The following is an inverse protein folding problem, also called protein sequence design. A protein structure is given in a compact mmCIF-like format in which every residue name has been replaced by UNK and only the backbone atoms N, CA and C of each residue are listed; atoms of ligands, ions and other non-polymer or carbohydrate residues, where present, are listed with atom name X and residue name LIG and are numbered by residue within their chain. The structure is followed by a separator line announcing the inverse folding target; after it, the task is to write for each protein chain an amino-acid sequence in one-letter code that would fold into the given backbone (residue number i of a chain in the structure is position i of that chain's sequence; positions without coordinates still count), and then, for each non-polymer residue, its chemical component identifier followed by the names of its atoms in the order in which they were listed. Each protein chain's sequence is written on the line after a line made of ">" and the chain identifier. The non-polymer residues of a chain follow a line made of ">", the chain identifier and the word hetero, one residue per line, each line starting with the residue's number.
data_IF_920693068317
#
_entry.id   IF_920693068317
#
_cell.length_a   1.000
_cell.length_b   1.000
_cell.length_c   1.000
_cell.angle_alpha   90.00
_cell.angle_beta   90.00
_cell.angle_gamma   90.00
#
_symmetry.space_group_name_H-M   'P 1'
#
loop_
_entity.id
_entity.type
_entity.pdbx_description
1 polymer ?
#
# COMPACT_ATOMS: atom_id res chain seq x y z
N UNK A 1 -10.83 -3.06 -22.54
CA UNK A 1 -11.29 -2.44 -21.19
C UNK A 1 -9.59 -2.32 -20.85
N UNK A 2 -8.94 -3.24 -20.43
CA UNK A 2 -7.41 -3.22 -19.97
C UNK A 2 -6.54 -2.23 -20.51
N UNK A 3 -6.51 -1.80 -21.61
CA UNK A 3 -5.73 -0.77 -22.35
C UNK A 3 -6.16 0.65 -22.00
N UNK A 4 -7.97 0.74 -21.63
CA UNK A 4 -8.40 2.14 -21.27
C UNK A 4 -7.72 2.09 -20.14
N UNK A 5 -7.98 1.20 -19.13
CA UNK A 5 -7.70 1.55 -17.77
C UNK A 5 -6.11 1.94 -17.78
N UNK A 6 -5.20 1.57 -18.12
CA UNK A 6 -4.16 1.99 -18.31
C UNK A 6 -3.55 3.37 -18.57
N UNK A 7 -4.52 3.84 -19.94
CA UNK A 7 -4.58 5.13 -20.13
C UNK A 7 -5.03 6.20 -19.37
N UNK A 8 -6.04 5.74 -18.91
CA UNK A 8 -6.21 6.25 -17.50
C UNK A 8 -5.23 6.57 -16.14
N UNK A 9 -4.69 5.51 -15.96
CA UNK A 9 -3.65 5.52 -15.27
C UNK A 9 -2.66 6.13 -15.67
N UNK A 10 -2.19 6.05 -16.88
CA UNK A 10 -0.47 6.48 -17.30
C UNK A 10 -0.86 8.46 -17.56
N UNK A 11 -2.46 9.20 -18.00
CA UNK A 11 -3.05 10.43 -17.61
C UNK A 11 -3.07 10.77 -16.63
N UNK A 12 -2.74 10.00 -15.34
CA UNK A 12 -3.27 10.78 -13.74
C UNK A 12 -4.77 10.84 -13.38
N UNK A 13 -5.70 10.03 -14.24
CA UNK A 13 -7.11 10.00 -14.01
C UNK A 13 -7.47 9.38 -13.44
N UNK A 14 -6.78 7.90 -12.76
CA UNK A 14 -6.76 6.98 -11.77
C UNK A 14 -5.56 6.48 -10.85
N UNK A 15 -5.81 6.93 -9.86
CA UNK A 15 -4.60 7.02 -8.80
C UNK A 15 -4.99 5.94 -7.57
N UNK A 16 -4.05 5.14 -7.63
CA UNK A 16 -4.33 4.31 -6.29
C UNK A 16 -3.15 4.29 -5.19
N UNK A 17 -3.51 4.37 -3.72
CA UNK A 17 -2.76 3.88 -3.19
C UNK A 17 -2.33 2.61 -2.43
N UNK A 18 -1.18 2.10 -1.63
CA UNK A 18 -1.21 0.94 -1.20
C UNK A 18 -2.40 0.84 -0.36
N UNK A 19 -2.47 -0.60 0.06
CA UNK A 19 -3.88 -1.25 1.13
C UNK A 19 -2.90 -0.83 1.80
N UNK A 20 -4.16 -0.14 3.47
CA UNK A 20 -3.51 0.06 4.40
C UNK A 20 -4.57 -0.66 5.53
N UNK A 21 -4.68 -0.73 6.70
CA UNK A 21 -5.25 -1.42 7.52
C UNK A 21 -6.53 -0.61 8.08
N UNK A 22 -7.58 -1.17 8.48
CA UNK A 22 -8.62 -0.78 9.48
C UNK A 22 -8.55 -1.67 10.45
N UNK A 23 -9.00 -0.93 11.23
CA UNK A 23 -9.59 -1.97 12.96
C UNK A 23 -10.87 -0.75 13.53
N UNK A 24 -12.04 -1.77 13.77
CA UNK A 24 -13.15 -1.25 14.41
C UNK A 24 -13.30 0.04 13.98
N UNK A 25 -13.36 0.63 12.63
CA UNK A 25 -13.85 1.81 11.95
C UNK A 25 -12.63 2.88 11.98
N UNK A 26 -11.76 2.39 13.23
CA UNK A 26 -10.46 3.49 12.58
C UNK A 26 -9.59 2.94 11.34
N UNK A 27 -9.31 3.54 10.57
CA UNK A 27 -8.20 4.10 9.60
C UNK A 27 -6.23 4.19 10.10
N UNK A 28 -5.92 3.92 9.52
CA UNK A 28 -4.33 3.74 9.71
C UNK A 28 -3.60 3.96 8.67
N UNK A 29 -2.48 5.05 8.60
CA UNK A 29 -1.72 5.16 7.56
C UNK A 29 -0.14 4.43 7.96
N UNK A 30 0.83 4.32 6.93
CA UNK A 30 2.02 4.17 7.14
C UNK A 30 2.74 5.01 8.00
N UNK A 31 3.27 4.32 8.90
CA UNK A 31 4.64 5.57 9.97
C UNK A 31 5.60 6.08 9.25
N UNK A 32 5.85 7.45 9.26
CA UNK A 32 6.29 8.19 8.48
C UNK A 32 7.98 8.00 8.46
N UNK A 33 8.30 7.50 7.27
CA UNK A 33 9.91 7.10 7.79
C UNK A 33 10.84 8.90 8.29
N UNK A 34 10.66 8.78 9.59
CA UNK A 34 11.53 9.97 9.84
C UNK A 34 12.61 10.00 10.82
N UNK A 35 13.67 10.56 11.00
CA UNK A 35 14.73 10.62 12.13
C UNK A 35 13.53 11.22 13.54
N UNK A 36 13.32 11.08 15.06
CA UNK A 36 13.11 11.47 15.74
C UNK A 36 14.47 11.89 16.28
N UNK A 37 14.01 13.53 16.53
CA UNK A 37 15.02 14.83 16.97
C UNK A 37 14.39 14.74 18.27
N UNK A 38 13.36 14.11 19.08
CA UNK A 38 13.64 14.15 20.59
C UNK A 38 14.17 13.51 21.41
N UNK A 39 15.21 14.19 22.43
CA UNK A 39 15.79 13.96 23.69
C UNK A 39 15.94 13.21 24.59
N UNK A 40 13.87 13.48 24.84
CA UNK A 40 13.37 13.15 26.04
C UNK A 40 13.58 11.81 26.67
N UNK A 41 14.09 11.59 27.74
CA UNK A 41 13.90 10.57 28.62
C UNK A 41 12.38 10.06 28.27
N UNK A 42 12.25 8.65 27.51
CA UNK A 42 10.90 7.61 27.58
C UNK A 42 11.69 6.56 27.73
N UNK A 43 10.48 6.01 28.65
CA UNK A 43 10.94 4.35 29.20
C UNK A 43 10.86 3.79 28.15
N UNK A 44 12.02 3.23 28.40
CA UNK A 44 12.60 2.25 27.65
C UNK A 44 11.21 1.23 26.57
N UNK A 45 10.65 0.65 27.46
CA UNK A 45 9.30 0.15 26.98
C UNK A 45 8.61 0.38 25.57
N UNK A 46 8.14 1.66 25.82
CA UNK A 46 7.39 2.64 25.57
C UNK A 46 8.02 2.58 23.90
N UNK A 47 9.08 3.05 23.95
CA UNK A 47 10.12 3.62 23.07
C UNK A 47 10.60 2.32 22.18
N UNK A 48 10.35 1.09 22.27
CA UNK A 48 10.72 0.38 21.88
C UNK A 48 9.11 -0.45 21.56
N UNK A 49 8.12 0.22 21.80
CA UNK A 49 6.45 -0.02 21.55
C UNK A 49 6.24 0.86 20.30
N UNK A 50 6.78 2.00 20.49
CA UNK A 50 6.74 3.15 19.29
C UNK A 50 7.42 2.71 18.15
N UNK A 51 8.91 2.01 18.37
CA UNK A 51 9.56 1.58 17.28
C UNK A 51 8.94 0.79 16.10
N UNK A 52 8.11 -0.01 16.59
CA UNK A 52 8.01 -1.37 16.32
C UNK A 52 6.44 -1.22 15.27
N UNK A 53 5.94 -0.47 16.03
CA UNK A 53 4.86 0.27 15.38
C UNK A 53 5.18 0.92 13.64
N UNK A 54 4.40 0.13 12.43
CA UNK A 54 4.08 -0.06 11.19
C UNK A 54 3.01 0.99 11.13
N UNK A 55 2.23 1.21 11.07
CA UNK A 55 0.63 2.09 11.07
C UNK A 55 0.50 2.77 12.27
N UNK A 56 -0.36 4.33 11.92
CA UNK A 56 -0.78 5.28 12.93
C UNK A 56 -2.15 5.42 12.51
N UNK A 57 -3.03 5.52 13.61
CA UNK A 57 -4.25 5.42 13.39
C UNK A 57 -4.40 7.54 12.97
N UNK A 58 -5.48 7.42 11.77
CA UNK A 58 -5.31 8.51 11.61
C UNK A 58 -5.75 10.04 12.32
N UNK A 59 -6.65 9.81 13.16
CA UNK A 59 -6.53 10.80 14.01
C UNK A 59 -5.54 10.61 15.52
N UNK A 60 -4.94 10.15 15.48
CA UNK A 60 -3.47 10.39 15.93
C UNK A 60 -2.10 10.48 15.38
N UNK A 61 -2.70 10.90 14.08
CA UNK A 61 -1.41 11.17 13.00
C UNK A 61 -0.85 12.55 13.41
N UNK A 62 -0.96 14.11 13.88
CA UNK A 62 -0.88 14.98 14.05
C UNK A 62 -0.32 14.82 15.33
N UNK A 63 -0.50 14.18 16.29
CA UNK A 63 -0.16 13.52 17.65
C UNK A 63 1.25 13.19 17.74
N UNK A 64 1.04 12.30 16.87
CA UNK A 64 2.41 11.16 16.25
C UNK A 64 3.65 12.24 15.58
N UNK A 65 3.49 13.16 14.95
CA UNK A 65 4.15 13.97 14.07
C UNK A 65 4.91 14.65 15.16
N UNK A 66 4.07 15.43 15.80
CA UNK A 66 4.16 16.29 17.00
C UNK A 66 5.86 15.47 17.86
N UNK A 67 5.51 14.44 18.12
CA UNK A 67 5.82 13.49 19.44
C UNK A 67 7.64 13.07 18.29
N UNK A 68 8.13 13.40 17.40
CA UNK A 68 9.23 13.24 16.43
C UNK A 68 10.44 14.12 16.99
N UNK A 69 9.54 15.96 17.42
CA UNK A 69 10.55 16.71 17.51
C UNK A 69 10.30 17.43 19.08
N UNK A 70 9.34 16.89 19.81
CA UNK A 70 8.85 17.30 21.28
C UNK A 70 8.55 16.11 22.31
N UNK A 71 8.32 15.60 22.96
CA UNK A 71 7.38 14.76 23.92
C UNK A 71 7.40 13.36 23.30
N UNK A 72 6.59 12.33 23.37
CA UNK A 72 6.51 10.94 23.18
C UNK A 72 5.16 10.82 23.30
N UNK A 73 5.33 9.39 21.78
CA UNK A 73 3.85 9.04 21.39
C UNK A 73 3.24 8.32 22.41
N UNK A 74 2.28 8.29 22.83
CA UNK A 74 1.62 7.10 23.75
C UNK A 74 0.82 6.45 22.67
N UNK A 75 0.76 5.33 22.17
CA UNK A 75 -0.02 4.59 20.87
C UNK A 75 -0.86 3.53 22.00
N UNK A 76 -1.96 4.97 21.87
CA UNK A 76 -3.52 3.93 22.83
C UNK A 76 -4.60 3.39 21.99
N UNK A 77 -5.02 2.55 22.32
CA UNK A 77 -6.42 1.78 21.76
C UNK A 77 -5.54 1.11 20.26
N UNK A 78 -4.65 1.14 20.00
CA UNK A 78 -4.21 -0.27 19.06
C UNK A 78 -3.78 -1.51 19.24
N UNK A 79 -4.72 -2.53 18.11
CA UNK A 79 -4.45 -3.64 18.29
C UNK A 79 -3.34 -4.17 18.30
N UNK A 80 -3.58 -5.12 19.31
CA UNK A 80 -1.61 -6.04 19.39
C UNK A 80 -1.39 -6.55 18.09
N UNK A 81 -2.25 -6.37 17.17
CA UNK A 81 -1.76 -7.08 15.91
C UNK A 81 -3.59 -6.76 15.05
N UNK A 82 -3.36 -6.64 13.54
CA UNK A 82 -4.80 -7.01 12.58
C UNK A 82 -4.76 -7.98 12.44
N UNK A 83 -4.23 -9.50 12.95
CA UNK A 83 -4.28 -10.25 12.41
C UNK A 83 -2.96 -11.28 13.13
N UNK A 84 -3.42 -12.77 12.43
CA UNK A 84 -2.32 -13.67 12.94
C UNK A 84 -1.80 -14.64 11.51
N UNK A 85 0.09 -15.09 11.95
CA UNK A 85 0.41 -15.24 10.85
C UNK A 85 0.17 -16.69 11.19
N UNK A 86 -0.41 -18.04 10.19
CA UNK A 86 0.06 -19.31 10.87
C UNK A 86 0.14 -19.92 9.29
N UNK A 87 0.95 -21.31 9.91
CA UNK A 87 1.50 -22.09 8.51
C UNK A 87 0.02 -23.42 8.23
N UNK A 88 0.28 -23.70 7.64
CA UNK A 88 -0.82 -24.86 6.55
C UNK A 88 0.47 -25.97 5.87
N UNK A 89 0.31 -27.19 6.51
CA UNK A 89 0.44 -28.50 6.18
C UNK A 89 -0.42 -28.47 5.08
N UNK A 90 0.41 -28.36 3.21
CA UNK A 90 -0.26 -29.34 2.49
C UNK A 90 0.49 -30.42 1.49
N UNK A 91 -0.17 -31.10 1.04
CA UNK A 91 0.64 -32.55 0.08
C UNK A 91 0.23 -32.16 -1.53
N UNK A 92 1.40 -32.26 -2.03
CA UNK A 92 1.57 -32.08 -3.64
C UNK A 92 1.53 -33.80 -3.60
N UNK A 93 0.38 -34.03 -4.54
CA UNK A 93 0.48 -35.81 -4.95
C UNK A 93 0.25 -35.74 -6.28
N UNK A 94 1.79 -36.06 -6.81
CA UNK A 94 2.26 -36.10 -7.92
C UNK A 94 1.37 -37.14 -8.87
N UNK A 95 1.20 -37.38 -9.90
CA UNK A 95 0.73 -38.53 -11.13
C UNK A 95 1.62 -39.58 -10.90
N UNK A 96 2.71 -39.51 -10.57
CA UNK A 96 3.77 -40.67 -10.39
C UNK A 96 4.53 -40.03 -8.98
N UNK A 97 4.97 -41.23 -8.35
CA UNK A 97 5.56 -41.04 -7.10
C UNK A 97 5.26 -40.62 -5.94
N UNK A 98 6.09 -40.21 -5.07
CA UNK A 98 5.43 -39.87 -3.29
C UNK A 98 4.75 -38.84 -3.27
N UNK A 99 3.86 -38.92 -2.17
CA UNK A 99 3.93 -37.56 -1.96
C UNK A 99 4.70 -36.14 -1.17
N UNK A 100 4.31 -35.36 -1.44
CA UNK A 100 5.65 -34.56 -0.89
C UNK A 100 4.39 -33.06 -0.03
N UNK A 101 4.80 -33.04 1.31
CA UNK A 101 4.18 -32.15 2.06
C UNK A 101 5.03 -30.74 1.92
N UNK A 102 4.12 -29.89 2.17
CA UNK A 102 4.89 -28.33 2.11
C UNK A 102 4.01 -27.51 2.90
N UNK A 103 5.36 -26.55 3.64
CA UNK A 103 4.02 -25.75 3.83
C UNK A 103 3.75 -24.20 3.51
N UNK A 104 1.90 -23.70 3.59
CA UNK A 104 2.12 -22.14 3.13
C UNK A 104 2.22 -21.37 4.17
N UNK A 105 2.25 -20.02 4.31
CA UNK A 105 2.56 -19.34 4.96
C UNK A 105 1.01 -18.69 4.65
N UNK A 106 0.21 -18.60 5.64
CA UNK A 106 -0.92 -17.65 5.49
C UNK A 106 -1.11 -16.50 6.77
N UNK A 107 -1.73 -15.31 6.22
CA UNK A 107 -2.22 -14.56 7.13
C UNK A 107 -3.93 -14.21 7.65
N UNK A 108 -4.44 -14.21 8.62
CA UNK A 108 -5.74 -14.31 8.96
C UNK A 108 -5.77 -12.88 9.72
N UNK A 109 -6.73 -11.81 8.93
CA UNK A 109 -7.44 -10.60 9.90
C UNK A 109 -8.17 -11.26 10.80
N UNK A 110 -7.59 -10.29 12.22
CA UNK A 110 -8.46 -10.45 13.45
C UNK A 110 -10.29 -9.98 13.04
N UNK A 111 -10.83 -10.06 13.99
CA UNK A 111 -12.49 -9.97 13.66
C UNK A 111 -12.40 -7.89 13.53
N UNK A 112 -13.23 -7.86 12.97
CA UNK A 112 -13.40 -6.15 12.60
C UNK A 112 -12.17 -5.63 11.85
N UNK A 113 -11.73 -6.13 11.38
CA UNK A 113 -9.77 -5.88 10.67
C UNK A 113 -9.86 -5.64 9.31
N UNK A 114 -9.54 -5.71 8.33
CA UNK A 114 -9.42 -5.16 6.82
C UNK A 114 -7.99 -4.28 6.04
N UNK A 115 -8.67 -3.86 4.30
CA UNK A 115 -7.67 -3.36 4.30
C UNK A 115 -8.43 -2.22 3.63
N UNK A 116 -8.10 -1.24 3.51
CA UNK A 116 -8.79 0.04 2.63
C UNK A 116 -7.42 0.52 1.88
N UNK A 117 -7.75 1.33 1.00
CA UNK A 117 -7.19 1.85 -0.27
C UNK A 117 -7.73 3.43 -0.33
N UNK A 118 -7.05 4.14 -0.99
CA UNK A 118 -7.25 5.80 -1.19
C UNK A 118 -6.97 5.32 -2.99
N UNK A 119 -8.41 6.16 -3.77
CA UNK A 119 -8.45 6.09 -5.17
C UNK A 119 -8.54 7.31 -5.39
N UNK A 120 -7.89 7.89 -6.23
CA UNK A 120 -8.44 9.06 -7.15
C UNK A 120 -9.14 9.08 -8.51
N UNK A 121 -10.02 9.54 -8.49
CA UNK A 121 -10.82 9.35 -9.64
C UNK A 121 -10.84 11.07 -10.25
N UNK A 122 -11.16 10.89 -11.21
CA UNK A 122 -11.32 12.02 -12.31
C UNK A 122 -12.66 12.28 -13.04
N UNK A 123 -12.52 11.13 -13.39
CA UNK A 123 -13.87 10.86 -14.35
C UNK A 123 -15.10 10.70 -14.15
N UNK A 124 -16.09 11.23 -14.04
CA UNK A 124 -17.14 10.66 -13.81
C UNK A 124 -17.79 9.48 -14.65
N UNK A 125 -18.19 8.57 -13.52
CA UNK A 125 -18.90 7.22 -13.67
C UNK A 125 -17.11 5.76 -13.47
N UNK A 126 -16.52 6.39 -13.40
CA UNK A 126 -15.04 5.64 -13.43
C UNK A 126 -15.21 4.80 -12.23
N UNK A 127 -15.62 5.68 -10.92
CA UNK A 127 -15.96 5.19 -9.39
C UNK A 127 -16.19 3.77 -9.81
N UNK A 128 -17.91 3.66 -10.27
CA UNK A 128 -18.46 2.68 -10.71
C UNK A 128 -17.97 1.26 -11.37
N UNK A 129 -17.46 1.80 -12.31
CA UNK A 129 -16.71 1.00 -12.84
C UNK A 129 -15.83 0.20 -12.35
N UNK A 130 -15.33 0.91 -11.60
CA UNK A 130 -13.86 0.43 -10.84
C UNK A 130 -14.12 -0.10 -9.89
N UNK A 131 -15.36 0.09 -9.07
CA UNK A 131 -16.14 -1.57 -7.95
C UNK A 131 -16.67 -2.58 -8.70
N UNK A 132 -17.51 -2.24 -9.69
CA UNK A 132 -17.50 -3.44 -10.78
C UNK A 132 -16.34 -4.70 -10.62
N UNK A 133 -15.42 -3.69 -10.74
CA UNK A 133 -13.51 -4.72 -11.39
C UNK A 133 -13.40 -5.11 -9.73
N UNK A 134 -13.66 -4.24 -8.60
CA UNK A 134 -13.07 -5.09 -7.91
C UNK A 134 -14.00 -5.62 -6.99
N UNK A 135 -15.13 -6.11 -7.12
CA UNK A 135 -15.84 -7.09 -6.68
C UNK A 135 -15.41 -8.12 -7.63
N UNK A 136 -15.75 -8.46 -8.95
CA UNK A 136 -15.14 -9.28 -9.49
C UNK A 136 -13.48 -9.95 -9.25
N UNK A 137 -12.72 -8.81 -9.06
CA UNK A 137 -11.59 -9.33 -8.23
C UNK A 137 -11.57 -10.00 -6.99
N UNK A 138 -12.46 -9.91 -6.31
CA UNK A 138 -12.82 -10.04 -4.49
C UNK A 138 -13.27 -11.76 -5.12
N UNK A 139 -14.11 -11.75 -5.84
CA UNK A 139 -14.69 -13.31 -6.36
C UNK A 139 -13.13 -14.28 -6.86
N UNK A 140 -12.39 -13.79 -7.68
CA UNK A 140 -11.13 -14.16 -8.39
C UNK A 140 -10.09 -14.05 -6.79
N UNK A 141 -9.37 -13.43 -5.83
CA UNK A 141 -9.19 -12.90 -5.15
C UNK A 141 -7.56 -12.58 -5.59
N UNK A 142 -6.74 -12.21 -4.73
CA UNK A 142 -5.63 -10.82 -4.81
C UNK A 142 -4.73 -11.96 -3.75
N UNK A 143 -3.20 -11.77 -4.52
CA UNK A 143 -2.29 -12.29 -3.73
C UNK A 143 -1.64 -13.74 -3.70
N UNK A 144 -0.70 -14.39 -3.46
CA UNK A 144 -0.63 -15.83 -3.77
C UNK A 144 -1.73 -16.71 -3.38
N UNK A 145 -1.53 -18.07 -4.25
CA UNK A 145 -2.42 -18.64 -4.18
C UNK A 145 -3.46 -18.71 -4.35
N UNK A 146 -4.00 -17.92 -5.23
CA UNK A 146 -5.37 -17.41 -5.86
C UNK A 146 -5.98 -18.70 -6.43
N UNK A 147 -5.57 -19.33 -7.22
CA UNK A 147 -5.67 -20.79 -7.78
C UNK A 147 -6.34 -21.70 -6.73
N UNK A 148 -6.11 -21.67 -5.55
CA UNK A 148 -6.37 -22.50 -4.40
C UNK A 148 -7.19 -21.80 -3.40
N UNK A 149 -8.02 -20.68 -4.08
CA UNK A 149 -8.93 -20.50 -3.61
C UNK A 149 -8.35 -19.03 -2.27
N UNK A 150 -7.24 -18.80 -2.33
CA UNK A 150 -7.27 -18.15 -1.28
C UNK A 150 -7.09 -16.63 -1.30
N UNK A 151 -7.19 -15.42 -0.82
CA UNK A 151 -7.05 -14.03 -1.14
C UNK A 151 -8.48 -13.35 -1.73
N UNK A 152 -9.68 -14.42 -1.51
CA UNK A 152 -10.70 -13.85 -1.87
C UNK A 152 -11.29 -12.86 -0.99
N UNK A 153 -12.11 -11.49 -1.16
CA UNK A 153 -12.65 -10.88 -0.65
C UNK A 153 -13.50 -9.94 -1.15
N UNK A 154 -14.65 -8.86 -0.04
CA UNK A 154 -15.63 -8.41 -0.70
C UNK A 154 -15.38 -6.89 -0.12
N UNK A 155 -16.18 -6.01 -1.25
CA UNK A 155 -15.83 -4.48 -0.37
C UNK A 155 -17.55 -4.29 0.07
N UNK A 156 -16.28 -3.91 1.84
CA UNK A 156 -17.48 -3.81 2.92
C UNK A 156 -18.12 -2.27 2.66
N UNK A 157 -17.48 -1.00 2.39
CA UNK A 157 -18.15 0.19 2.05
C UNK A 157 -16.89 0.42 1.30
N UNK A 158 -17.46 1.73 0.58
CA UNK A 158 -16.98 3.07 -0.11
C UNK A 158 -17.27 4.39 0.65
N UNK A 159 -16.33 5.37 0.68
CA UNK A 159 -16.52 6.34 1.30
C UNK A 159 -16.10 7.76 0.52
N UNK A 160 -17.02 8.52 0.08
CA UNK A 160 -16.12 9.67 -0.76
C UNK A 160 -16.16 10.88 -0.23
N UNK A 161 -14.29 10.79 -0.32
CA UNK A 161 -13.37 12.28 0.74
C UNK A 161 -14.08 13.62 0.23
N UNK A 162 -15.04 13.72 -0.90
CA UNK A 162 -15.22 14.91 -1.41
C UNK A 162 -16.35 15.10 -0.30
N UNK A 163 -17.24 14.29 -0.04
CA UNK A 163 -18.13 14.53 1.08
C UNK A 163 -18.22 13.96 2.42
N UNK A 164 -17.04 14.60 2.96
CA UNK A 164 -16.52 13.59 4.15
C UNK A 164 -17.56 13.96 5.01
N UNK A 165 -18.05 12.43 6.14
CA UNK A 165 -18.99 12.26 6.74
C UNK A 165 -19.02 12.09 8.72
N UNK A 166 -16.91 11.86 8.80
CA UNK A 166 -17.07 11.59 10.02
C UNK A 166 -15.29 12.50 10.17
N UNK A 167 -15.13 12.68 11.37
CA UNK A 167 -13.61 12.91 12.24
C UNK A 167 -12.30 12.77 11.04
N UNK A 168 -12.11 11.27 10.85
CA UNK A 168 -11.38 10.92 9.94
C UNK A 168 -11.38 11.32 8.13
N UNK A 169 -12.68 11.13 7.73
CA UNK A 169 -12.56 11.55 6.42
C UNK A 169 -12.41 12.73 5.90
N UNK A 170 -12.58 13.87 7.17
CA UNK A 170 -12.25 14.77 6.82
C UNK A 170 -10.64 15.43 7.27
N UNK A 171 -10.27 14.46 8.02
CA UNK A 171 -8.62 14.61 8.10
C UNK A 171 -7.87 14.23 6.73
N UNK A 172 -8.68 13.32 6.17
CA UNK A 172 -7.44 12.52 5.07
C UNK A 172 -8.11 13.40 3.78
N UNK A 173 -8.79 13.90 3.50
CA UNK A 173 -9.24 15.05 2.74
C UNK A 173 -8.49 16.19 2.92
N UNK A 174 -8.11 16.47 3.63
CA UNK A 174 -7.61 18.44 4.31
C UNK A 174 -5.85 17.70 4.14
N UNK A 175 -5.67 16.72 4.59
CA UNK A 175 -4.09 16.39 4.25
C UNK A 175 -3.82 15.88 2.73
N UNK A 176 -5.09 15.11 1.95
CA UNK A 176 -4.56 14.96 0.56
C UNK A 176 -4.97 16.19 -0.53
N UNK A 177 -5.71 16.68 -0.15
CA UNK A 177 -5.82 18.21 -0.52
C UNK A 177 -4.25 19.18 -0.47
N UNK A 178 -3.48 18.92 0.63
CA UNK A 178 -2.34 19.95 1.05
C UNK A 178 -1.49 20.00 0.37
N UNK A 179 -1.19 20.78 -0.32
CA UNK A 179 -0.23 21.08 -1.45
C UNK A 179 0.98 21.94 -0.98
N UNK A 180 1.74 21.41 0.66
CA UNK A 180 2.50 21.89 1.42
C UNK A 180 3.43 20.72 1.66
N UNK A 181 5.08 20.86 1.50
CA UNK A 181 5.81 19.96 1.81
C UNK A 181 6.07 19.57 3.47
N UNK A 182 6.61 18.35 4.30
CA UNK A 182 6.69 17.41 3.53
C UNK A 182 5.73 16.50 3.17
N UNK A 183 5.30 15.92 2.21
CA UNK A 183 4.56 14.92 1.85
C UNK A 183 5.12 13.21 2.26
N UNK A 184 4.31 12.81 2.54
CA UNK A 184 3.81 11.51 3.03
C UNK A 184 3.55 10.81 1.85
N UNK A 185 4.24 9.66 1.36
CA UNK A 185 3.95 8.93 0.65
C UNK A 185 2.64 7.73 0.53
N UNK A 186 1.63 7.14 0.49
CA UNK A 186 0.78 6.64 0.40
C UNK A 186 1.05 5.27 -0.50
N UNK A 187 1.52 5.17 -1.78
CA UNK A 187 1.73 4.08 -2.53
C UNK A 187 3.47 3.73 -2.89
N UNK A 188 3.98 2.45 -2.84
CA UNK A 188 4.57 2.18 -2.90
C UNK A 188 5.24 2.45 -5.28
N UNK A 189 5.74 3.37 -4.88
CA UNK A 189 6.47 4.07 -6.63
C UNK A 189 7.31 4.37 -6.49
N UNK A 190 7.79 4.36 -7.95
CA UNK A 190 8.92 5.01 -8.36
C UNK A 190 8.73 6.50 -9.15
N UNK A 191 9.80 7.35 -8.97
CA UNK A 191 10.21 8.73 -9.68
C UNK A 191 10.40 7.97 -11.37
N UNK A 192 10.02 8.90 -12.10
CA UNK A 192 10.46 8.88 -13.41
C UNK A 192 12.22 9.01 -13.81
N UNK A 193 13.14 8.88 -14.53
CA UNK A 193 14.89 8.77 -14.53
C UNK A 193 14.79 10.23 -14.33
N UNK A 194 13.85 10.83 -15.07
CA UNK A 194 14.02 12.68 -14.90
C UNK A 194 13.95 13.39 -13.53
N UNK A 195 12.88 12.76 -13.31
CA UNK A 195 12.41 12.95 -11.26
C UNK A 195 12.98 12.70 -10.41
N UNK A 196 14.03 12.16 -10.54
CA UNK A 196 14.50 11.05 -9.60
C UNK A 196 15.56 12.03 -8.24
N UNK A 197 16.37 13.07 -8.85
CA UNK A 197 17.49 13.48 -8.38
C UNK A 197 16.27 14.77 -7.53
N UNK A 198 15.29 15.10 -8.41
CA UNK A 198 14.64 15.88 -7.40
C UNK A 198 13.51 15.56 -6.62
N UNK A 199 13.23 14.10 -6.51
CA UNK A 199 12.39 13.42 -6.13
C UNK A 199 12.96 13.01 -4.54
N UNK A 200 14.01 12.77 -4.89
CA UNK A 200 14.93 12.08 -3.57
C UNK A 200 15.79 13.20 -2.83
N UNK A 201 15.68 14.43 -3.37
CA UNK A 201 16.11 15.86 -2.21
C UNK A 201 15.59 16.20 -1.18
N UNK A 202 16.31 15.79 -0.06
CA UNK A 202 15.59 15.79 1.46
C UNK A 202 14.51 15.23 1.78
N UNK A 203 14.67 14.10 0.91
CA UNK A 203 13.78 13.04 1.36
C UNK A 203 14.29 11.87 2.18
N UNK A 204 13.33 11.49 2.73
CA UNK A 204 13.50 10.10 3.96
C UNK A 204 13.02 8.72 3.52
N UNK A 205 13.35 7.61 3.16
CA UNK A 205 12.63 6.82 2.28
C UNK A 205 13.31 5.38 2.71
N UNK A 206 12.65 4.12 2.20
CA UNK A 206 13.23 3.37 2.25
C UNK A 206 12.80 2.57 1.06
N UNK A 207 13.51 2.08 0.16
CA UNK A 207 13.38 1.27 -0.92
C UNK A 207 13.27 -0.18 -0.45
N UNK A 208 12.16 -0.73 -1.52
CA UNK A 208 11.63 -1.63 -1.47
C UNK A 208 11.77 -2.57 -2.56
N UNK A 209 12.16 -3.96 -2.94
CA UNK A 209 12.52 -4.58 -3.96
C UNK A 209 11.39 -5.35 -4.57
N UNK A 210 10.95 -5.32 -5.83
CA UNK A 210 9.89 -5.85 -6.41
C UNK A 210 10.99 -6.35 -7.91
N UNK A 211 10.01 -7.93 -7.64
CA UNK A 211 10.55 -8.55 -8.94
C UNK A 211 9.26 -9.40 -8.98
N UNK A 212 10.04 -10.69 -9.27
CA UNK A 212 8.92 -11.62 -9.52
C UNK A 212 8.79 -11.85 -10.84
N UNK A 213 8.07 -13.34 -11.46
CA UNK A 213 7.35 -14.00 -12.51
C UNK A 213 6.35 -13.27 -13.64
N UNK A 214 6.19 -13.30 -14.52
CA UNK A 214 4.83 -13.46 -15.31
C UNK A 214 4.61 -14.35 -15.16
N UNK A 215 2.79 -14.09 -15.02
CA UNK A 215 2.01 -15.15 -14.96
C UNK A 215 0.91 -14.91 -16.86
N UNK A 216 1.64 -15.88 -17.69
CA UNK A 216 1.38 -15.63 -18.86
C UNK A 216 0.77 -16.98 -19.56
N UNK A 217 -0.28 -17.37 -20.34
CA UNK A 217 -0.87 -18.40 -20.97
C UNK A 217 -0.29 -18.51 -22.31
N UNK A 218 0.72 -17.59 -22.93
CA UNK A 218 1.30 -17.37 -23.93
C UNK A 218 2.35 -17.45 -23.79
N UNK A 219 3.11 -18.35 -22.47
CA UNK A 219 4.82 -18.47 -22.70
C UNK A 219 4.64 -20.02 -21.58
N UNK A 220 5.67 -20.86 -22.07
CA UNK A 220 5.25 -22.19 -21.67
C UNK A 220 6.33 -22.40 -20.54
N UNK A 221 7.20 -21.44 -20.28
CA UNK A 221 8.36 -21.43 -19.22
C UNK A 221 8.03 -20.12 -18.36
N UNK A 222 7.99 -19.61 -17.12
CA UNK A 222 7.73 -18.61 -15.84
C UNK A 222 8.78 -17.67 -16.94
N UNK A 223 8.58 -16.40 -17.06
CA UNK A 223 9.92 -15.60 -17.12
C UNK A 223 9.81 -14.88 -16.50
N UNK A 224 10.94 -14.41 -15.72
CA UNK A 224 11.50 -13.17 -14.80
C UNK A 224 11.10 -11.86 -15.26
N UNK A 225 10.40 -11.09 -14.09
CA UNK A 225 10.34 -9.62 -14.33
C UNK A 225 11.48 -8.67 -14.74
N UNK A 226 11.52 -7.74 -14.93
CA UNK A 226 12.42 -6.61 -14.67
C UNK A 226 12.49 -6.64 -13.34
N UNK A 227 14.13 -6.53 -12.47
CA UNK A 227 13.52 -6.22 -11.15
C UNK A 227 14.25 -4.50 -11.01
N UNK A 228 12.76 -3.98 -10.00
CA UNK A 228 12.65 -2.62 -9.62
C UNK A 228 13.02 -2.45 -8.08
N UNK A 229 13.29 -1.22 -7.66
CA UNK A 229 13.61 -0.77 -6.23
C UNK A 229 12.64 0.65 -6.09
N UNK A 230 11.73 0.29 -5.26
CA UNK A 230 10.64 1.80 -5.24
C UNK A 230 10.41 1.82 -4.20
N UNK A 231 10.21 3.62 -4.22
CA UNK A 231 9.77 4.49 -2.65
C UNK A 231 8.90 3.30 -2.09
N UNK A 232 9.01 3.37 -0.58
CA UNK A 232 7.78 2.07 -0.28
C UNK A 232 6.93 3.33 0.42
N UNK A 233 5.66 3.11 0.57
CA UNK A 233 4.60 3.70 1.50
C UNK A 233 5.16 4.18 3.23
N UNK A 234 4.73 5.35 3.46
CA UNK A 234 5.19 6.40 4.57
C UNK A 234 6.59 6.59 4.31
N UNK A 235 7.52 6.92 3.09
CA UNK A 235 8.52 7.40 2.69
C UNK A 235 8.08 9.13 2.62
N UNK A 236 8.79 9.91 3.35
CA UNK A 236 8.63 11.19 3.52
C UNK A 236 9.32 11.99 2.70
N UNK A 237 8.70 13.19 1.62
CA UNK A 237 9.30 13.74 0.58
C UNK A 237 9.39 14.81 0.57
N UNK A 238 10.12 16.40 0.07
CA UNK A 238 10.26 17.37 0.03
C UNK A 238 9.44 17.90 -1.21
N UNK A 239 9.63 16.81 -2.53
CA UNK A 239 9.25 16.97 -2.78
C UNK A 239 7.91 15.45 -3.96
N UNK A 240 6.95 16.38 -4.83
CA UNK A 240 6.05 15.46 -5.42
C UNK A 240 6.70 15.24 -6.86
N UNK A 241 6.57 13.46 -7.19
CA UNK A 241 6.55 13.40 -8.37
C UNK A 241 5.37 12.60 -9.41
N UNK A 242 5.71 12.29 -10.69
CA UNK A 242 4.19 11.84 -11.18
C UNK A 242 4.30 10.21 -11.25
N UNK A 243 6.12 9.56 -11.59
CA UNK A 243 6.32 8.25 -11.95
C UNK A 243 5.24 8.12 -13.27
N UNK A 244 5.63 7.06 -13.20
CA UNK A 244 4.88 6.15 -14.59
C UNK A 244 4.12 4.67 -14.04
N UNK A 245 3.44 4.40 -15.12
CA UNK A 245 2.63 3.39 -15.53
C UNK A 245 3.91 1.86 -16.02
N UNK A 246 4.86 1.64 -15.66
CA UNK A 246 6.36 0.39 -16.27
C UNK A 246 6.31 -0.64 -17.03
N UNK A 247 6.70 -0.81 -18.14
CA UNK A 247 6.46 -2.28 -18.75
C UNK A 247 7.84 -2.90 -18.04
N UNK A 248 7.57 -3.94 -16.99
CA UNK A 248 8.39 -4.48 -16.55
C UNK A 248 8.49 -6.36 -17.38
N UNK A 249 8.24 -5.94 -18.62
CA UNK A 249 8.48 -7.73 -19.12
C UNK A 249 9.58 -7.66 -19.80
N UNK A 250 9.83 -8.76 -19.92
CA UNK A 250 11.59 -9.47 -20.62
C UNK A 250 10.99 -9.91 -21.94
N UNK A 251 10.05 -9.95 -22.77
CA UNK A 251 9.92 -10.32 -23.43
C UNK A 251 8.81 -9.64 -24.44
N UNK A 252 8.45 -9.89 -25.94
CA UNK A 252 8.04 -8.76 -26.85
C UNK A 252 6.46 -9.51 -26.66
N UNK A 253 5.73 -10.58 -26.32
CA UNK A 253 4.90 -11.72 -26.25
C UNK A 253 3.85 -10.43 -25.70
N UNK A 254 3.76 -9.98 -24.41
CA UNK A 254 2.79 -8.57 -24.76
C UNK A 254 3.74 -8.20 -23.38
N UNK A 255 3.28 -7.02 -22.97
CA UNK A 255 3.35 -5.90 -21.77
C UNK A 255 3.22 -6.47 -20.80
N UNK A 256 3.95 -6.42 -19.56
CA UNK A 256 3.62 -6.62 -18.33
C UNK A 256 3.91 -5.15 -17.26
N UNK A 257 2.69 -4.73 -17.04
CA UNK A 257 2.61 -3.58 -16.63
C UNK A 257 2.82 -3.39 -14.99
N UNK A 258 3.51 -2.36 -14.18
CA UNK A 258 3.93 -2.38 -12.90
C UNK A 258 3.40 -1.04 -12.69
N UNK A 259 2.21 -0.62 -11.72
CA UNK A 259 1.92 0.33 -11.65
C UNK A 259 2.97 1.18 -10.26
N UNK A 260 3.18 2.60 -10.72
CA UNK A 260 4.16 3.32 -9.55
C UNK A 260 3.77 4.81 -9.86
N UNK A 261 2.26 5.07 -9.80
CA UNK A 261 2.06 6.25 -9.80
C UNK A 261 1.31 6.32 -8.46
N UNK A 262 2.35 7.60 -7.85
CA UNK A 262 2.37 7.72 -6.59
C UNK A 262 0.78 8.58 -5.93
N UNK A 263 0.47 8.35 -4.82
CA UNK A 263 -0.40 9.49 -3.88
C UNK A 263 0.19 9.99 -2.90
N UNK A 264 0.23 11.24 -2.62
CA UNK A 264 0.70 12.02 -1.64
C UNK A 264 -0.23 13.07 -0.29
N UNK A 265 0.27 13.19 0.54
CA UNK A 265 -0.42 13.28 1.38
C UNK A 265 0.36 14.67 2.08
N UNK A 266 0.17 15.67 2.20
CA UNK A 266 0.71 16.83 3.23
C UNK A 266 0.59 16.53 4.50
N UNK A 267 1.56 16.58 4.90
CA UNK A 267 1.90 16.57 6.83
C UNK A 267 2.63 17.55 7.39
N UNK A 268 2.43 17.80 8.38
CA UNK A 268 3.45 18.46 9.23
C UNK A 268 4.47 17.19 10.20
N UNK A 269 5.37 17.56 9.86
CA UNK A 269 6.41 16.22 10.80
C UNK A 269 7.45 17.42 11.44
#
# INVERSE_FOLDING_TARGET
>A
ALERLCESVRQGKLLFSDTMPWYDKTFYLPKPIAASESTEEVETTLRKKVKKMAWIPVLAFDRYAKSLHAGHFTPDDQPESFGTHYEQTKAKIPAQGDTKPYQVGLFRFAPNCGLYFICGVSESGQDKKLHALLEGLGVTGIGGRVSTGYGKFHVVQKLCLNTPSDAQTKWLRRALSANRAPYLLLTTSLPQADELDSALKDASFQLVRRSGFMASDCVETPLKKKTQYALSAGSVLQNRYQGALYDVGLSDVHPVYRYSKPIFMGVTL
#
